data_IF_728389650820
#
_entry.id   IF_728389650820
#
_cell.length_a   1.000
_cell.length_b   1.000
_cell.length_c   1.000
_cell.angle_alpha   90.00
_cell.angle_beta   90.00
_cell.angle_gamma   90.00
#
_symmetry.space_group_name_H-M   'P 1'
#
loop_
_entity.id
_entity.type
_entity.pdbx_description
1 polymer ?
#
# COMPACT_ATOMS: atom_id res chain seq x y z
N UNK A 1 -31.99 -11.48 -68.20
CA UNK A 1 -31.55 -10.45 -67.37
C UNK A 1 -31.03 -10.98 -66.00
N UNK A 2 -29.41 -10.94 -65.87
CA UNK A 2 -29.21 -10.28 -64.60
C UNK A 2 -28.90 -11.42 -63.23
N UNK A 3 -28.01 -12.43 -63.00
CA UNK A 3 -26.98 -12.36 -62.76
C UNK A 3 -27.02 -12.74 -60.66
N UNK A 4 -26.18 -13.65 -60.49
CA UNK A 4 -25.26 -13.87 -59.93
C UNK A 4 -25.52 -13.61 -57.76
N UNK A 5 -25.65 -14.52 -57.06
CA UNK A 5 -24.24 -14.89 -56.49
C UNK A 5 -24.96 -15.44 -54.42
N UNK A 6 -23.99 -15.98 -54.56
CA UNK A 6 -24.21 -16.44 -52.60
C UNK A 6 -23.80 -15.18 -51.88
N UNK A 7 -24.07 -15.03 -50.89
CA UNK A 7 -22.99 -15.10 -49.33
C UNK A 7 -24.17 -15.14 -48.09
N UNK A 8 -23.71 -15.71 -47.44
CA UNK A 8 -23.48 -16.16 -45.77
C UNK A 8 -22.94 -15.32 -45.17
N UNK A 9 -23.74 -14.62 -44.27
CA UNK A 9 -23.25 -13.57 -43.88
C UNK A 9 -23.17 -13.82 -42.49
N UNK A 10 -22.63 -14.84 -41.87
CA UNK A 10 -22.01 -14.79 -40.42
C UNK A 10 -21.17 -13.89 -39.95
N UNK A 11 -21.90 -13.02 -38.97
CA UNK A 11 -21.38 -11.93 -38.52
C UNK A 11 -20.80 -12.40 -36.76
N UNK A 12 -19.62 -12.76 -37.28
CA UNK A 12 -19.11 -13.13 -35.50
C UNK A 12 -18.55 -11.95 -35.28
N UNK A 13 -19.25 -11.43 -34.72
CA UNK A 13 -18.41 -10.17 -33.16
C UNK A 13 -17.88 -10.35 -32.52
N UNK A 14 -16.27 -10.43 -33.15
CA UNK A 14 -15.25 -10.81 -32.10
C UNK A 14 -15.40 -9.59 -31.45
N UNK A 15 -15.26 -8.90 -30.40
CA UNK A 15 -15.76 -8.17 -29.75
C UNK A 15 -13.81 -8.66 -28.50
N UNK A 16 -12.83 -7.64 -29.72
CA UNK A 16 -11.67 -8.26 -28.99
C UNK A 16 -11.72 -7.44 -27.40
N UNK A 17 -12.14 -7.91 -26.46
CA UNK A 17 -11.56 -7.47 -25.58
C UNK A 17 -10.25 -6.91 -25.16
N UNK A 18 -9.47 -5.89 -25.64
CA UNK A 18 -8.43 -5.35 -25.53
C UNK A 18 -8.32 -4.84 -24.12
N UNK A 19 -7.83 -6.37 -23.44
CA UNK A 19 -7.12 -5.94 -22.22
C UNK A 19 -6.31 -5.16 -22.10
N UNK A 20 -6.42 -3.48 -21.80
CA UNK A 20 -5.78 -2.76 -21.77
C UNK A 20 -4.19 -2.99 -21.15
N UNK A 21 -3.39 -3.18 -22.37
CA UNK A 21 -1.84 -3.82 -22.11
C UNK A 21 -1.51 -2.19 -21.13
N UNK A 22 -0.56 -2.85 -19.86
CA UNK A 22 -0.33 -1.55 -18.88
C UNK A 22 0.90 -1.06 -19.55
N UNK A 23 0.67 0.57 -19.79
CA UNK A 23 1.16 0.98 -20.36
C UNK A 23 2.81 1.50 -20.05
N UNK A 24 3.82 1.63 -20.65
CA UNK A 24 5.75 2.00 -19.97
C UNK A 24 5.50 2.81 -18.86
N UNK A 25 4.57 4.07 -19.07
CA UNK A 25 4.43 4.99 -18.18
C UNK A 25 3.69 4.37 -16.87
N UNK A 26 3.02 3.56 -16.99
CA UNK A 26 1.82 3.71 -15.83
C UNK A 26 3.09 2.37 -15.05
N UNK A 27 3.26 1.16 -15.56
CA UNK A 27 4.33 0.39 -15.08
C UNK A 27 5.27 1.31 -14.21
N UNK A 28 6.49 2.00 -14.88
CA UNK A 28 7.13 2.55 -14.21
C UNK A 28 7.02 3.24 -12.94
N UNK A 29 5.93 4.58 -13.06
CA UNK A 29 5.33 4.99 -12.57
C UNK A 29 4.87 3.70 -10.95
N UNK A 30 4.43 3.03 -11.22
CA UNK A 30 3.88 2.43 -10.11
C UNK A 30 5.01 1.27 -9.42
N UNK A 31 6.05 1.16 -10.36
CA UNK A 31 7.32 0.51 -9.23
C UNK A 31 8.08 1.39 -8.70
N UNK A 32 8.04 2.51 -9.14
CA UNK A 32 8.68 4.03 -8.08
C UNK A 32 7.73 4.52 -7.36
N UNK A 33 6.47 4.00 -7.15
CA UNK A 33 5.21 4.65 -5.61
C UNK A 33 5.64 3.21 -4.91
N UNK A 34 6.10 2.18 -5.53
CA UNK A 34 6.35 0.85 -4.51
C UNK A 34 7.49 0.79 -3.75
N UNK A 35 8.63 1.39 -5.03
CA UNK A 35 9.42 1.34 -3.83
C UNK A 35 9.88 3.11 -2.75
N UNK A 36 8.82 3.82 -3.08
CA UNK A 36 8.67 4.39 -2.16
C UNK A 36 7.93 4.53 -0.67
N UNK A 37 7.35 3.63 -1.20
CA UNK A 37 6.47 3.02 0.39
C UNK A 37 7.18 2.04 0.95
N UNK A 38 8.55 1.71 0.79
CA UNK A 38 9.57 0.89 1.34
C UNK A 38 11.08 1.77 2.32
N UNK A 39 10.90 2.74 1.00
CA UNK A 39 11.82 4.25 1.84
C UNK A 39 11.95 4.32 2.57
N UNK A 40 12.88 4.43 3.79
CA UNK A 40 13.03 4.42 5.35
C UNK A 40 14.78 5.57 5.26
N UNK A 41 15.46 5.38 4.51
CA UNK A 41 16.56 6.77 5.22
C UNK A 41 16.34 7.70 3.83
N UNK A 42 17.66 9.06 3.92
CA UNK A 42 17.49 9.88 2.85
C UNK A 42 18.67 9.48 1.93
N UNK A 43 19.08 8.11 1.61
CA UNK A 43 19.23 7.29 0.67
C UNK A 43 18.19 6.84 -0.05
N UNK A 44 17.52 6.23 0.36
CA UNK A 44 16.37 5.77 -0.39
C UNK A 44 14.98 6.66 -1.02
N UNK A 45 15.16 7.69 -0.23
CA UNK A 45 14.30 8.85 -0.75
C UNK A 45 14.90 9.32 -1.91
N UNK A 46 16.09 9.79 -2.06
CA UNK A 46 16.84 10.28 -2.74
C UNK A 46 16.99 9.37 -4.12
N UNK A 47 17.24 7.72 -3.94
CA UNK A 47 16.71 6.69 -4.78
C UNK A 47 15.96 7.25 -5.64
N UNK A 48 14.62 6.84 -5.04
CA UNK A 48 13.67 7.18 -5.58
C UNK A 48 12.91 8.08 -6.20
N UNK A 49 13.70 9.70 -5.44
CA UNK A 49 13.51 10.60 -5.96
C UNK A 49 14.06 10.86 -7.98
N UNK A 50 14.98 10.32 -8.04
CA UNK A 50 15.71 9.61 -9.05
C UNK A 50 15.32 9.08 -9.74
N UNK A 51 14.36 7.95 -9.73
CA UNK A 51 13.50 7.16 -10.72
C UNK A 51 12.10 8.20 -10.88
N UNK A 52 11.90 8.59 -9.79
CA UNK A 52 10.55 9.97 -10.26
C UNK A 52 10.98 10.77 -11.42
N UNK A 53 12.16 11.34 -11.14
CA UNK A 53 12.85 12.63 -12.16
C UNK A 53 12.99 11.92 -13.57
N UNK A 54 13.67 10.41 -13.61
CA UNK A 54 13.83 9.86 -15.13
C UNK A 54 12.55 9.87 -15.86
N UNK A 55 11.55 9.46 -15.15
CA UNK A 55 10.10 9.03 -15.69
C UNK A 55 9.31 10.97 -16.14
N UNK A 56 9.58 12.08 -15.38
CA UNK A 56 8.97 13.02 -15.30
C UNK A 56 10.04 13.80 -16.57
N UNK A 57 11.08 13.52 -17.26
CA UNK A 57 11.85 13.61 -18.39
C UNK A 57 11.52 13.10 -19.43
N UNK A 58 10.72 11.74 -19.36
CA UNK A 58 10.67 11.15 -20.53
C UNK A 58 8.43 11.59 -21.06
N UNK A 59 8.29 11.70 -19.87
CA UNK A 59 6.58 12.26 -19.79
C UNK A 59 6.32 13.39 -19.19
N UNK A 60 6.82 14.48 -19.43
CA UNK A 60 6.52 16.09 -18.76
C UNK A 60 5.26 16.67 -19.02
N UNK A 61 4.04 15.97 -19.94
CA UNK A 61 2.71 16.19 -19.81
C UNK A 61 1.97 15.38 -18.59
N UNK A 62 2.60 14.40 -17.89
CA UNK A 62 2.16 13.97 -16.82
C UNK A 62 2.17 14.63 -15.54
N UNK A 63 1.32 15.01 -14.31
CA UNK A 63 1.68 15.35 -13.28
C UNK A 63 2.23 14.68 -11.94
N UNK A 64 1.68 13.41 -12.37
CA UNK A 64 2.09 12.93 -10.99
C UNK A 64 3.51 12.22 -10.48
N UNK A 65 4.39 12.18 -11.81
CA UNK A 65 6.35 12.63 -11.41
C UNK A 65 6.60 13.64 -11.06
N UNK A 66 6.17 14.90 -11.11
CA UNK A 66 6.20 16.07 -10.64
C UNK A 66 5.79 16.10 -9.08
N UNK A 67 4.28 15.36 -8.75
CA UNK A 67 4.21 15.41 -7.24
C UNK A 67 5.18 14.63 -6.59
N UNK A 68 5.28 13.38 -6.93
CA UNK A 68 6.10 12.84 -6.00
C UNK A 68 7.44 13.17 -5.99
N UNK A 69 8.40 14.07 -6.97
CA UNK A 69 9.67 14.33 -6.32
C UNK A 69 9.04 15.27 -5.94
N UNK A 70 7.92 16.06 -5.62
CA UNK A 70 8.01 17.13 -4.62
C UNK A 70 7.69 16.98 -3.35
N UNK A 71 7.05 15.61 -2.96
CA UNK A 71 6.60 14.55 -1.85
C UNK A 71 8.20 14.52 -1.12
N UNK A 72 8.73 13.84 -2.02
CA UNK A 72 10.03 13.45 -2.02
C UNK A 72 11.07 14.14 -1.34
N UNK A 73 11.29 15.32 -1.87
CA UNK A 73 12.43 16.72 -1.84
C UNK A 73 11.88 17.01 -0.19
N UNK A 74 10.55 16.97 -0.55
CA UNK A 74 9.63 17.87 0.69
C UNK A 74 9.75 16.96 2.62
N UNK A 75 9.77 15.58 1.97
CA UNK A 75 10.29 14.47 3.32
C UNK A 75 11.90 14.69 3.36
N UNK A 76 12.59 15.14 2.14
CA UNK A 76 14.10 14.79 2.36
C UNK A 76 14.78 16.22 3.13
N UNK A 77 13.85 17.26 3.02
CA UNK A 77 14.43 17.99 3.20
C UNK A 77 13.49 18.65 4.85
N UNK A 78 13.07 18.02 5.79
CA UNK A 78 12.35 17.52 7.14
C UNK A 78 13.64 16.65 7.93
N UNK A 79 14.49 15.90 7.24
CA UNK A 79 15.32 15.18 7.27
C UNK A 79 16.71 15.23 7.40
N UNK A 80 17.12 16.07 6.46
CA UNK A 80 18.40 16.30 6.42
C UNK A 80 18.54 18.03 6.36
N UNK A 81 19.11 18.36 7.55
CA UNK A 81 19.47 20.33 8.24
C UNK A 81 20.07 20.74 7.24
N UNK A 82 21.29 19.64 6.54
CA UNK A 82 22.07 20.81 5.88
C UNK A 82 21.55 21.59 4.40
N UNK A 83 21.06 20.41 4.18
CA UNK A 83 20.52 21.09 1.99
C UNK A 83 18.65 21.41 2.27
N UNK A 84 18.62 21.34 3.71
CA UNK A 84 16.95 21.44 4.23
C UNK A 84 15.81 22.71 2.59
N UNK A 85 16.80 23.86 2.92
CA UNK A 85 16.25 25.22 2.12
C UNK A 85 16.23 24.53 0.65
N UNK A 86 17.21 23.96 0.42
CA UNK A 86 18.05 23.88 -1.14
C UNK A 86 16.34 22.59 -1.15
N UNK A 87 16.28 21.43 -0.87
CA UNK A 87 15.13 20.84 -1.23
C UNK A 87 14.14 21.15 -1.14
N UNK A 88 13.88 21.82 0.41
CA UNK A 88 11.92 22.67 -0.30
C UNK A 88 12.21 23.89 -1.18
N UNK A 89 13.06 24.02 -2.21
CA UNK A 89 12.79 24.65 -3.13
C UNK A 89 12.84 23.90 -4.08
N UNK A 90 13.19 23.12 -4.87
CA UNK A 90 13.03 21.83 -5.16
C UNK A 90 11.86 20.89 -5.53
N UNK A 91 11.48 20.99 -4.17
CA UNK A 91 10.03 20.55 -3.71
C UNK A 91 8.93 21.85 -4.19
N UNK A 92 9.30 23.12 -4.17
CA UNK A 92 8.46 24.05 -4.58
C UNK A 92 8.25 23.77 -5.97
N UNK A 93 9.37 23.94 -6.46
CA UNK A 93 9.85 23.92 -8.27
C UNK A 93 8.93 22.85 -8.60
N UNK A 94 9.09 21.32 -8.36
CA UNK A 94 8.30 20.87 -8.28
C UNK A 94 6.74 20.37 -8.47
N UNK A 95 6.17 20.81 -7.78
CA UNK A 95 4.91 21.44 -6.97
C UNK A 95 4.18 22.62 -8.17
N UNK A 96 5.31 23.30 -8.45
CA UNK A 96 4.94 24.15 -9.70
C UNK A 96 4.25 23.62 -10.75
N UNK A 97 5.48 22.85 -11.39
CA UNK A 97 4.68 21.90 -12.75
C UNK A 97 3.63 21.10 -12.53
N UNK A 98 3.83 20.28 -11.53
CA UNK A 98 2.47 19.76 -11.08
C UNK A 98 1.34 20.36 -11.43
N UNK A 99 0.99 21.19 -10.66
CA UNK A 99 0.03 22.34 -10.65
C UNK A 99 -0.55 23.05 -12.20
N UNK A 100 0.93 23.32 -12.77
CA UNK A 100 0.55 23.82 -14.10
C UNK A 100 -0.31 22.47 -15.16
N UNK A 101 -0.09 21.37 -14.69
CA UNK A 101 -0.61 20.39 -15.68
C UNK A 101 -2.13 19.83 -15.11
N UNK A 102 -2.63 20.75 -14.18
CA UNK A 102 -3.80 19.81 -13.17
C UNK A 102 -4.82 20.93 -13.62
N UNK A 103 -6.01 19.97 -13.97
CA UNK A 103 -7.47 20.69 -13.47
C UNK A 103 -8.59 20.08 -12.98
N UNK A 104 -8.28 18.95 -12.44
CA UNK A 104 -9.58 18.59 -11.64
C UNK A 104 -9.47 18.55 -10.42
N UNK A 105 -10.67 18.99 -9.50
CA UNK A 105 -11.12 19.96 -8.33
C UNK A 105 -10.15 19.06 -7.20
N UNK A 106 -10.33 17.40 -7.33
CA UNK A 106 -9.33 16.58 -6.43
C UNK A 106 -7.95 16.62 -6.54
N UNK A 107 -7.54 16.40 -7.48
CA UNK A 107 -6.23 16.29 -7.96
C UNK A 107 -5.59 17.50 -7.62
N UNK A 108 -6.24 18.69 -7.70
CA UNK A 108 -5.72 20.14 -6.77
C UNK A 108 -5.80 20.33 -5.58
N UNK A 109 -6.75 19.44 -5.05
CA UNK A 109 -6.59 19.15 -3.74
C UNK A 109 -5.41 18.52 -3.01
N UNK A 110 -4.76 17.21 -4.11
CA UNK A 110 -3.76 16.78 -3.51
C UNK A 110 -2.67 17.61 -3.97
N UNK A 111 -2.26 18.56 -4.43
CA UNK A 111 -1.90 19.47 -4.66
C UNK A 111 -1.63 20.56 -3.61
N UNK A 112 -2.59 21.29 -3.26
CA UNK A 112 -2.68 22.11 -2.42
C UNK A 112 -2.20 21.83 -1.20
N UNK A 113 -2.48 19.91 -0.65
CA UNK A 113 -1.96 19.33 -0.03
C UNK A 113 -0.55 19.34 0.32
N UNK A 114 -0.05 18.95 -0.59
CA UNK A 114 1.53 18.78 -0.57
C UNK A 114 2.23 20.46 -0.84
N UNK A 115 1.54 21.26 -0.95
CA UNK A 115 1.92 22.90 -0.99
C UNK A 115 2.39 22.93 0.62
N UNK A 116 1.46 22.58 1.38
CA UNK A 116 1.05 22.43 3.09
C UNK A 116 2.32 22.45 3.41
N UNK A 117 2.34 20.83 2.92
CA UNK A 117 3.44 19.89 3.79
C UNK A 117 5.06 20.52 3.07
N UNK A 118 5.19 21.27 2.05
CA UNK A 118 6.47 22.18 1.90
C UNK A 118 6.11 23.41 2.44
N UNK A 119 5.34 23.99 2.99
CA UNK A 119 5.75 25.21 3.80
C UNK A 119 5.92 24.73 5.04
N UNK A 120 5.57 23.70 5.86
CA UNK A 120 6.11 22.53 6.88
C UNK A 120 7.54 22.19 6.75
N UNK A 121 7.91 22.05 5.91
CA UNK A 121 9.07 21.91 5.42
C UNK A 121 9.92 22.97 5.85
N UNK A 122 9.83 24.16 5.24
CA UNK A 122 10.27 25.26 5.41
C UNK A 122 10.04 25.97 6.61
N UNK A 123 8.95 25.93 7.55
CA UNK A 123 8.89 26.11 9.07
C UNK A 123 10.31 25.19 9.56
N UNK A 124 10.00 24.32 9.37
CA UNK A 124 11.30 23.13 10.25
C UNK A 124 12.61 23.64 10.43
N UNK A 125 12.80 24.33 8.82
CA UNK A 125 14.30 24.65 9.17
C UNK A 125 14.60 25.80 10.06
N UNK A 126 13.99 26.51 10.61
CA UNK A 126 14.15 27.60 11.20
C UNK A 126 12.73 27.79 12.43
N UNK A 127 12.28 26.86 13.07
CA UNK A 127 11.16 27.02 13.54
C UNK A 127 10.81 28.31 14.05
N UNK A 128 11.72 29.14 14.85
CA UNK A 128 11.67 30.15 15.88
C UNK A 128 11.80 31.40 14.70
N UNK A 129 12.21 31.76 13.96
CA UNK A 129 12.03 32.72 12.83
C UNK A 129 10.88 32.66 11.83
N UNK A 130 10.53 31.35 11.61
CA UNK A 130 9.96 30.81 10.03
C UNK A 130 8.37 30.49 10.99
N UNK A 131 8.36 29.65 11.83
CA UNK A 131 6.76 29.33 12.57
C UNK A 131 5.81 29.89 12.45
N UNK A 132 5.86 31.48 12.55
CA UNK A 132 4.31 32.07 12.16
C UNK A 132 3.88 32.17 11.00
N UNK A 133 5.10 32.69 9.99
CA UNK A 133 4.72 32.72 8.15
C UNK A 133 4.54 30.87 8.17
N UNK A 134 4.94 30.55 8.23
CA UNK A 134 5.16 29.16 7.36
C UNK A 134 3.89 28.24 7.67
N UNK A 135 3.64 28.54 9.33
CA UNK A 135 2.31 27.87 9.59
C UNK A 135 1.10 28.67 9.49
N UNK A 136 1.27 29.55 9.04
CA UNK A 136 0.25 30.68 8.95
C UNK A 136 -0.13 29.64 7.21
N UNK A 137 0.88 29.57 6.25
CA UNK A 137 0.37 29.11 5.19
C UNK A 137 0.44 27.97 4.89
N UNK A 138 0.69 26.86 5.43
CA UNK A 138 0.64 25.35 5.94
C UNK A 138 -0.57 25.37 6.21
N UNK A 139 -1.49 26.01 6.89
CA UNK A 139 -3.06 26.41 7.43
C UNK A 139 -3.60 26.13 6.61
N UNK A 140 -3.42 27.84 5.67
CA UNK A 140 -4.42 27.89 4.41
C UNK A 140 -4.35 27.08 3.18
N UNK A 141 -3.29 26.43 3.01
CA UNK A 141 -2.79 25.37 2.29
C UNK A 141 -4.06 24.02 2.49
N UNK A 142 -3.59 23.62 3.25
CA UNK A 142 -4.89 22.61 4.09
C UNK A 142 -6.33 23.08 4.33
N UNK A 143 -6.70 24.05 4.56
CA UNK A 143 -7.66 24.67 4.16
C UNK A 143 -8.54 24.63 3.00
N UNK A 144 -7.42 25.57 1.65
CA UNK A 144 -7.90 25.12 0.65
C UNK A 144 -7.90 23.56 0.04
N UNK A 145 -7.20 22.97 0.49
CA UNK A 145 -7.19 21.35 0.19
C UNK A 145 -8.41 20.90 0.36
N UNK A 146 -9.00 20.91 1.78
CA UNK A 146 -9.96 20.74 2.38
C UNK A 146 -11.65 21.44 1.78
N UNK A 147 -11.45 22.68 1.19
CA UNK A 147 -12.68 23.48 0.29
C UNK A 147 -12.63 22.75 -1.06
N UNK A 148 -11.05 22.17 -1.80
CA UNK A 148 -11.34 21.53 -2.83
C UNK A 148 -11.92 20.22 -3.19
N UNK A 149 -11.52 19.42 -2.00
CA UNK A 149 -11.79 18.03 -1.69
C UNK A 149 -12.46 17.70 0.00
N UNK A 150 -12.82 17.80 0.71
CA UNK A 150 -13.55 17.43 2.13
C UNK A 150 -13.55 16.19 2.53
N UNK A 151 -13.21 15.38 1.26
CA UNK A 151 -12.65 13.77 1.49
C UNK A 151 -11.34 13.32 1.61
N UNK A 152 -10.34 14.22 1.38
CA UNK A 152 -9.13 14.49 0.98
C UNK A 152 -8.51 13.70 2.90
N UNK A 153 -8.19 12.62 2.63
CA UNK A 153 -7.41 12.28 3.98
C UNK A 153 -6.08 12.68 4.61
N UNK A 154 -5.30 13.05 3.49
CA UNK A 154 -3.79 13.53 3.61
C UNK A 154 -4.14 15.06 4.28
N UNK A 155 -4.90 15.47 3.68
CA UNK A 155 -5.03 16.82 3.76
C UNK A 155 -5.45 17.38 5.30
N UNK A 156 -6.76 16.21 5.91
CA UNK A 156 -6.87 16.32 7.16
C UNK A 156 -5.85 15.85 8.22
N UNK A 157 -5.32 15.00 7.93
CA UNK A 157 -4.04 14.46 8.58
C UNK A 157 -3.10 15.17 8.71
N UNK A 158 -2.66 16.32 7.86
CA UNK A 158 -1.74 17.01 8.06
C UNK A 158 -2.01 18.05 9.10
N UNK A 159 -3.35 18.51 8.92
CA UNK A 159 -3.86 19.83 9.31
C UNK A 159 -4.06 19.28 10.52
N UNK A 160 -4.42 17.93 11.49
CA UNK A 160 -4.16 17.96 12.26
C UNK A 160 -2.92 17.38 13.06
N UNK A 161 -2.08 17.35 12.48
CA UNK A 161 -0.49 17.12 12.75
C UNK A 161 -0.18 18.72 13.10
N UNK A 162 0.06 19.40 12.11
CA UNK A 162 -0.04 21.19 12.27
C UNK A 162 -0.33 21.47 13.58
N UNK A 163 -1.84 21.30 13.74
CA UNK A 163 -2.51 21.74 14.78
C UNK A 163 -1.93 21.11 16.14
N UNK A 164 -1.70 20.01 16.19
CA UNK A 164 -1.65 19.25 17.37
C UNK A 164 0.16 19.93 17.26
N UNK A 165 1.01 20.12 16.56
CA UNK A 165 2.27 20.44 16.48
C UNK A 165 2.46 22.11 17.59
N UNK A 166 1.59 22.43 16.96
CA UNK A 166 1.13 24.15 17.36
C UNK A 166 0.70 24.01 18.82
N UNK A 167 0.05 23.21 19.24
CA UNK A 167 -0.94 22.88 20.55
C UNK A 167 0.28 22.59 21.84
N UNK A 168 1.28 21.39 21.09
CA UNK A 168 2.31 21.17 21.78
C UNK A 168 3.54 21.77 21.79
N UNK A 169 4.27 23.00 21.05
CA UNK A 169 5.27 24.23 21.12
C UNK A 169 4.24 24.83 22.16
N UNK A 170 3.39 25.60 22.31
CA UNK A 170 2.50 26.35 22.56
C UNK A 170 2.09 25.59 24.71
N UNK A 171 2.40 24.09 24.84
CA UNK A 171 2.01 23.74 25.85
C UNK A 171 0.85 23.63 26.24
N UNK A 172 -0.36 23.12 25.20
CA UNK A 172 -1.68 23.15 24.73
C UNK A 172 -2.25 21.88 25.08
N UNK A 173 -3.08 21.73 25.38
CA UNK A 173 -3.92 20.21 25.39
C UNK A 173 -3.54 19.68 24.15
N UNK A 174 -3.50 18.27 24.33
CA UNK A 174 -3.37 17.71 22.49
C UNK A 174 -4.20 16.55 22.47
N UNK A 175 -4.82 16.01 23.84
CA UNK A 175 -6.28 15.21 23.71
C UNK A 175 -7.01 14.83 22.07
N UNK A 176 -7.45 16.38 22.40
CA UNK A 176 -8.27 17.03 21.10
C UNK A 176 -8.04 16.32 19.80
N UNK A 177 -6.87 16.49 19.14
CA UNK A 177 -6.17 15.89 18.33
C UNK A 177 -5.99 14.30 17.89
N UNK A 178 -6.04 13.92 18.71
CA UNK A 178 -5.45 12.56 18.98
C UNK A 178 -7.26 11.70 18.59
N UNK A 179 -8.41 12.22 19.15
CA UNK A 179 -9.65 12.17 18.49
C UNK A 179 -9.67 12.46 17.62
N UNK A 180 -9.58 13.32 16.76
CA UNK A 180 -9.34 14.13 15.50
C UNK A 180 -8.81 12.81 14.46
N UNK A 181 -7.35 12.31 14.45
CA UNK A 181 -6.64 11.44 14.27
C UNK A 181 -8.21 10.04 13.98
N UNK A 182 -8.49 9.86 14.95
CA UNK A 182 -9.15 8.54 15.46
C UNK A 182 -10.55 8.29 14.45
N UNK A 183 -11.34 9.69 14.14
CA UNK A 183 -12.74 9.78 13.54
C UNK A 183 -11.92 10.12 12.35
N UNK A 184 -10.80 10.40 11.61
CA UNK A 184 -10.20 10.47 10.43
C UNK A 184 -10.08 8.87 9.72
N UNK A 185 -9.40 8.12 10.76
CA UNK A 185 -9.77 6.73 10.80
C UNK A 185 -10.28 6.43 10.36
N UNK A 186 -11.63 6.23 10.83
CA UNK A 186 -13.16 5.51 10.70
C UNK A 186 -13.21 5.76 9.16
N UNK A 187 -13.11 6.98 8.54
CA UNK A 187 -13.48 7.38 7.39
C UNK A 187 -12.20 6.92 6.31
N UNK A 188 -10.64 6.68 6.62
CA UNK A 188 -10.09 6.74 5.82
C UNK A 188 -10.16 5.77 4.76
N UNK A 189 -10.80 4.79 4.63
CA UNK A 189 -10.98 3.65 3.59
C UNK A 189 -12.18 3.81 2.90
N UNK A 190 -13.07 4.97 3.13
CA UNK A 190 -13.98 6.16 1.90
C UNK A 190 -13.58 6.38 0.86
N UNK A 191 -12.34 7.19 1.08
CA UNK A 191 -11.61 7.95 0.64
C UNK A 191 -11.11 6.69 -0.95
N UNK A 192 -11.25 6.68 -1.96
CA UNK A 192 -11.03 6.23 -3.74
C UNK A 192 -10.05 7.39 -4.41
N UNK A 193 -8.89 6.66 -4.32
CA UNK A 193 -8.29 7.87 -5.13
C UNK A 193 -8.62 7.76 -6.93
N UNK A 194 -8.14 8.36 -7.63
CA UNK A 194 -8.75 8.09 -8.90
C UNK A 194 -7.74 7.86 -9.71
N UNK A 195 -6.72 7.15 -9.49
CA UNK A 195 -6.38 5.90 -10.17
C UNK A 195 -5.32 5.21 -8.74
N UNK A 196 -4.56 4.53 -9.13
CA UNK A 196 -3.84 2.86 -8.42
C UNK A 196 -2.32 4.29 -8.62
N UNK A 197 -1.79 5.08 -9.34
CA UNK A 197 -0.80 5.81 -9.37
C UNK A 197 -1.16 6.91 -8.10
N UNK A 198 -2.07 7.35 -7.95
CA UNK A 198 -2.34 8.49 -7.07
C UNK A 198 -1.86 8.34 -5.96
N UNK A 199 -1.82 9.80 -4.45
CA UNK A 199 -1.35 9.46 -3.83
C UNK A 199 -2.32 8.61 -2.82
N UNK A 200 -1.54 7.26 -2.01
CA UNK A 200 -2.29 6.56 -0.93
C UNK A 200 -1.13 6.67 0.26
N UNK A 201 -0.51 7.21 0.45
CA UNK A 201 0.44 6.94 1.59
C UNK A 201 -0.19 8.02 3.27
N UNK A 202 -0.29 8.00 3.99
CA UNK A 202 -0.39 8.78 5.25
C UNK A 202 -1.52 7.88 5.98
N UNK A 203 -1.87 7.02 6.03
CA UNK A 203 -2.77 5.87 6.79
C UNK A 203 -1.76 5.25 7.93
N UNK A 204 -0.76 5.04 7.90
CA UNK A 204 0.20 4.40 9.14
C UNK A 204 0.67 6.00 9.93
N UNK A 205 0.75 6.63 9.60
CA UNK A 205 1.00 8.04 10.62
C UNK A 205 -0.15 8.77 11.09
N UNK A 206 -1.50 8.49 10.48
CA UNK A 206 -2.20 8.22 10.88
C UNK A 206 -3.29 7.03 11.81
N UNK A 207 -2.98 5.91 11.76
CA UNK A 207 -2.63 4.98 12.94
C UNK A 207 -2.15 5.40 14.10
N UNK A 208 -0.43 5.65 13.99
CA UNK A 208 0.35 6.18 14.70
C UNK A 208 0.01 7.17 15.60
N UNK A 209 -1.07 8.29 15.11
CA UNK A 209 -1.07 9.45 15.80
C UNK A 209 -2.65 9.11 16.51
N UNK A 210 -3.59 8.45 15.86
CA UNK A 210 -4.71 8.03 16.86
C UNK A 210 -3.94 7.06 17.89
N UNK A 211 -3.27 6.28 18.01
CA UNK A 211 -2.89 5.57 18.89
C UNK A 211 -2.05 6.09 19.89
N UNK A 212 -1.11 7.57 19.95
CA UNK A 212 -0.53 8.36 21.06
C UNK A 212 -1.46 8.65 21.87
N UNK A 213 -2.44 8.18 21.89
CA UNK A 213 -3.59 8.69 23.24
C UNK A 213 -4.01 7.85 24.25
N UNK A 214 -3.60 6.51 23.37
CA UNK A 214 -3.44 5.13 24.28
C UNK A 214 -1.94 5.05 25.24
N UNK A 215 -0.76 5.07 25.01
CA UNK A 215 0.45 5.38 25.57
C UNK A 215 0.33 5.97 27.07
N UNK A 216 -0.20 7.66 26.13
CA UNK A 216 -0.61 8.46 27.77
C UNK A 216 -1.58 8.18 28.56
N UNK A 217 -2.48 7.08 28.62
CA UNK A 217 -3.82 6.91 28.80
C UNK A 217 -3.43 5.54 29.90
N UNK A 218 -2.51 4.95 29.53
CA UNK A 218 -2.09 3.15 30.29
C UNK A 218 -2.97 2.49 29.76
N UNK A 219 -3.99 2.49 28.67
CA UNK A 219 -4.85 1.73 28.09
C UNK A 219 -4.16 1.29 26.56
N UNK A 220 -4.01 0.20 26.43
CA UNK A 220 -3.69 -0.60 25.14
C UNK A 220 -5.17 -0.47 24.07
N UNK A 221 -5.59 0.50 23.82
CA UNK A 221 -6.23 0.38 22.51
C UNK A 221 -5.38 -0.20 21.10
N UNK A 222 -6.04 -1.59 21.00
CA UNK A 222 -5.01 -1.95 19.50
C UNK A 222 -5.76 -1.34 18.82
N UNK A 223 -5.52 -0.49 18.36
CA UNK A 223 -5.71 0.32 16.54
C UNK A 223 -4.90 -0.60 16.38
N UNK A 224 -4.51 -1.51 15.65
CA UNK A 224 -3.53 -2.47 14.73
C UNK A 224 -3.15 -1.56 13.60
N UNK A 225 -1.96 -1.84 13.66
CA UNK A 225 -1.07 -0.98 12.24
C UNK A 225 -1.07 -2.11 11.17
N UNK A 226 -1.87 -1.13 10.24
CA UNK A 226 -2.59 -1.67 9.27
C UNK A 226 -2.25 -3.36 9.21
N UNK A 227 -3.57 -3.66 9.37
CA UNK A 227 -3.97 -4.93 9.32
C UNK A 227 -4.36 -5.57 7.85
N UNK A 228 -3.68 -5.91 7.22
CA UNK A 228 -4.37 -6.35 5.89
C UNK A 228 -4.45 -7.42 5.51
N UNK A 229 -5.20 -7.72 3.91
CA UNK A 229 -5.51 -9.26 4.05
C UNK A 229 -4.87 -10.20 3.15
N UNK A 230 -4.71 -11.69 3.83
CA UNK A 230 -3.88 -12.43 2.55
C UNK A 230 -5.08 -13.44 1.44
N UNK A 231 -5.53 -12.75 0.90
CA UNK A 231 -5.93 -14.04 -0.01
C UNK A 231 -5.89 -14.92 -0.83
N UNK A 232 -5.85 -16.27 -0.32
CA UNK A 232 -5.20 -17.15 -0.81
C UNK A 232 -6.07 -17.92 -1.81
N UNK A 233 -5.39 -18.46 -2.34
CA UNK A 233 -6.52 -19.46 -3.68
C UNK A 233 -5.16 -20.91 -3.82
N UNK A 234 -5.74 -22.01 -3.13
CA UNK A 234 -4.74 -23.05 -3.37
C UNK A 234 -5.34 -24.41 -4.47
N UNK A 235 -4.78 -24.88 -5.19
CA UNK A 235 -5.32 -25.02 -6.65
C UNK A 235 -4.53 -26.13 -6.79
N UNK A 236 -5.11 -27.23 -7.56
CA UNK A 236 -4.97 -28.71 -8.14
C UNK A 236 -4.86 -29.40 -6.65
N UNK A 237 -6.02 -29.62 -6.12
CA UNK A 237 -6.65 -29.93 -5.63
C UNK A 237 -7.08 -31.17 -5.89
N UNK A 238 -6.44 -32.98 -5.72
CA UNK A 238 -6.84 -33.78 -6.29
C UNK A 238 -8.57 -34.43 -6.70
N UNK A 239 -8.87 -34.60 -5.30
CA UNK A 239 -10.58 -34.61 -4.86
C UNK A 239 -11.02 -33.50 -3.76
N UNK A 240 -12.44 -33.46 -3.81
CA UNK A 240 -13.04 -32.40 -2.95
C UNK A 240 -12.98 -33.24 -1.60
N UNK A 241 -12.47 -34.02 -1.18
CA UNK A 241 -12.87 -34.67 0.04
C UNK A 241 -11.70 -34.09 1.23
N UNK A 242 -12.48 -34.01 2.58
CA UNK A 242 -11.68 -33.85 3.46
C UNK A 242 -11.82 -32.27 3.46
N UNK A 243 -10.70 -32.09 4.00
CA UNK A 243 -10.33 -30.24 3.99
C UNK A 243 -9.30 -29.94 3.58
N UNK A 244 -8.55 -28.54 3.42
CA UNK A 244 -7.00 -28.02 3.74
C UNK A 244 -6.75 -27.33 4.75
N UNK A 245 -6.06 -28.14 5.87
CA UNK A 245 -5.55 -27.59 6.76
C UNK A 245 -4.44 -26.25 6.62
N UNK A 246 -4.76 -24.92 6.99
CA UNK A 246 -3.78 -24.06 6.31
C UNK A 246 -2.95 -23.43 7.46
N UNK A 247 -1.60 -23.17 7.80
CA UNK A 247 -1.32 -21.94 9.06
C UNK A 247 -0.35 -20.95 8.00
N UNK A 248 -0.32 -19.89 8.97
CA UNK A 248 -0.17 -18.35 8.31
C UNK A 248 1.55 -18.57 9.55
N UNK A 249 2.39 -18.90 9.23
CA UNK A 249 3.56 -18.52 10.51
C UNK A 249 4.54 -17.30 9.87
N UNK A 250 4.67 -16.42 11.12
CA UNK A 250 5.82 -15.71 10.83
C UNK A 250 7.44 -16.30 10.38
N UNK A 251 8.39 -14.71 9.91
CA UNK A 251 9.82 -15.34 10.07
C UNK A 251 11.00 -16.16 10.91
N UNK A 252 10.27 -16.33 12.14
CA UNK A 252 10.61 -17.21 13.21
C UNK A 252 9.86 -18.38 13.58
N UNK A 253 8.96 -18.90 12.74
CA UNK A 253 8.19 -19.90 12.46
C UNK A 253 6.83 -19.99 13.33
N UNK A 254 6.81 -19.00 14.49
CA UNK A 254 5.60 -19.05 14.91
C UNK A 254 4.23 -19.07 14.16
N UNK A 255 3.49 -19.95 14.55
CA UNK A 255 2.26 -19.60 13.96
C UNK A 255 1.12 -18.37 14.76
N UNK A 256 0.96 -17.58 13.15
CA UNK A 256 0.26 -16.34 13.36
C UNK A 256 -1.55 -16.74 13.40
N UNK A 257 -1.39 -17.62 12.71
CA UNK A 257 -2.99 -17.91 12.41
C UNK A 257 -3.49 -19.31 11.09
N UNK A 258 -4.56 -19.97 11.86
CA UNK A 258 -4.52 -21.35 11.13
C UNK A 258 -6.13 -21.27 11.28
N UNK A 259 -6.62 -22.11 9.69
CA UNK A 259 -7.61 -22.24 9.35
C UNK A 259 -8.14 -23.34 8.47
N UNK A 260 -8.67 -24.38 8.50
CA UNK A 260 -9.58 -25.29 7.81
C UNK A 260 -10.72 -25.33 7.13
N UNK A 261 -10.52 -25.53 5.71
CA UNK A 261 -10.86 -25.04 4.67
C UNK A 261 -11.65 -26.07 3.60
N UNK A 262 -13.07 -26.23 3.86
CA UNK A 262 -13.88 -27.00 2.52
C UNK A 262 -13.89 -26.52 1.13
N UNK A 263 -13.19 -27.50 0.42
CA UNK A 263 -13.39 -27.79 -0.66
C UNK A 263 -14.06 -28.02 -1.75
N UNK A 264 -13.97 -27.11 -3.08
CA UNK A 264 -14.66 -27.27 -3.98
C UNK A 264 -14.46 -27.04 -5.06
N UNK A 265 -14.39 -27.55 -6.63
CA UNK A 265 -13.70 -27.37 -7.35
C UNK A 265 -12.78 -27.87 -7.28
N UNK A 266 -11.99 -28.55 -6.87
CA UNK A 266 -10.51 -28.85 -6.71
C UNK A 266 -10.13 -27.66 -6.21
N UNK A 267 -10.54 -26.89 -5.55
CA UNK A 267 -9.91 -25.41 -4.77
C UNK A 267 -10.44 -25.37 -3.82
N UNK A 268 -9.34 -24.65 -2.95
CA UNK A 268 -9.88 -24.15 -1.38
C UNK A 268 -9.41 -22.35 -1.64
N UNK A 269 -10.15 -21.44 -1.07
CA UNK A 269 -10.16 -20.47 -1.00
C UNK A 269 -10.10 -19.74 0.66
N UNK A 270 -9.47 -19.18 0.68
CA UNK A 270 -9.25 -17.94 2.12
C UNK A 270 -8.83 -16.91 2.71
N UNK A 271 -9.06 -16.22 3.49
CA UNK A 271 -8.54 -14.77 3.40
C UNK A 271 -8.23 -15.03 5.08
N UNK A 272 -6.85 -14.64 5.57
CA UNK A 272 -5.72 -14.50 6.49
C UNK A 272 -6.34 -12.44 6.86
N UNK A 273 -7.23 -12.19 7.66
CA UNK A 273 -7.27 -10.79 7.95
C UNK A 273 -6.51 -10.57 9.22
N UNK A 274 -6.29 -8.97 8.96
CA UNK A 274 -5.96 -8.46 10.42
C UNK A 274 -4.38 -9.17 10.30
N UNK A 275 -3.84 -8.86 9.16
CA UNK A 275 -2.25 -9.35 8.91
C UNK A 275 -1.53 -8.19 9.09
N UNK A 276 -0.39 -8.11 10.09
CA UNK A 276 0.57 -6.76 9.97
C UNK A 276 1.39 -6.90 9.10
N UNK A 277 2.08 -6.20 8.27
CA UNK A 277 3.44 -6.09 7.64
C UNK A 277 4.51 -6.72 8.03
N UNK A 278 4.93 -7.48 7.44
CA UNK A 278 6.05 -8.01 7.93
C UNK A 278 6.40 -9.26 6.43
N UNK A 279 6.90 -10.52 7.47
CA UNK A 279 7.85 -11.43 6.36
C UNK A 279 7.38 -13.08 7.02
N UNK A 280 6.19 -13.78 5.62
CA UNK A 280 5.60 -14.72 6.58
C UNK A 280 5.60 -15.57 5.36
N UNK A 281 5.45 -17.25 6.16
CA UNK A 281 5.21 -17.93 5.03
C UNK A 281 3.71 -18.97 5.04
N UNK A 282 3.09 -19.73 4.21
CA UNK A 282 1.89 -20.09 4.27
C UNK A 282 2.13 -21.54 3.93
N UNK A 283 1.82 -22.70 5.16
CA UNK A 283 1.79 -24.03 4.86
C UNK A 283 0.28 -24.75 4.61
N UNK A 284 0.21 -25.92 3.74
CA UNK A 284 -1.11 -26.28 3.84
C UNK A 284 -0.96 -27.53 3.57
N UNK A 285 -1.79 -28.35 4.23
CA UNK A 285 -2.22 -29.96 3.88
C UNK A 285 -3.69 -30.14 3.48
N UNK A 286 -3.98 -31.65 2.50
CA UNK A 286 -4.58 -31.47 2.41
C UNK A 286 -5.69 -33.32 3.11
N UNK A 287 -5.54 -33.14 4.23
CA UNK A 287 -6.56 -33.57 5.15
C UNK A 287 -7.72 -34.20 4.66
N UNK A 288 -7.53 -35.86 3.71
CA UNK A 288 -8.37 -36.35 2.82
C UNK A 288 -9.24 -36.96 4.01
N UNK A 289 -8.58 -37.48 5.19
CA UNK A 289 -9.81 -38.68 6.06
C UNK A 289 -9.93 -37.83 7.25
N UNK A 290 -9.65 -36.69 7.69
CA UNK A 290 -9.99 -35.84 8.78
C UNK A 290 -9.36 -36.49 10.05
N UNK A 291 -8.25 -37.02 9.95
CA UNK A 291 -7.98 -37.22 11.11
C UNK A 291 -6.55 -36.12 11.58
N UNK A 292 -6.53 -35.10 11.15
CA UNK A 292 -5.72 -33.60 11.22
C UNK A 292 -4.17 -33.99 10.97
N UNK A 293 -3.93 -35.05 10.51
CA UNK A 293 -2.37 -35.56 10.31
C UNK A 293 -1.94 -35.54 9.00
N UNK A 294 -0.61 -35.06 8.41
CA UNK A 294 -0.43 -35.43 7.23
C UNK A 294 -0.14 -36.99 6.54
N UNK A 295 -1.01 -37.47 6.33
CA UNK A 295 -0.46 -39.28 6.82
C UNK A 295 0.69 -39.60 5.34
N UNK A 296 1.47 -40.28 5.92
CA UNK A 296 2.78 -40.47 5.20
C UNK A 296 2.73 -42.18 4.78
N UNK A 297 3.88 -42.79 3.46
CA UNK A 297 4.03 -43.88 3.56
C UNK A 297 5.40 -44.36 5.08
N UNK A 298 5.58 -45.76 5.28
CA UNK A 298 7.24 -46.04 5.73
C UNK A 298 8.43 -45.21 5.14
N UNK A 299 8.68 -44.80 4.18
CA UNK A 299 9.80 -43.88 4.05
C UNK A 299 9.25 -42.34 3.93
N UNK A 300 8.34 -41.52 4.74
CA UNK A 300 8.07 -40.79 4.96
C UNK A 300 7.59 -39.93 3.55
N UNK A 301 6.88 -40.29 2.75
CA UNK A 301 6.18 -39.75 1.51
C UNK A 301 4.91 -39.38 2.21
N UNK A 302 4.57 -37.81 1.94
CA UNK A 302 2.94 -38.25 1.99
C UNK A 302 2.56 -38.89 0.88
N UNK A 303 1.10 -39.50 1.36
CA UNK A 303 0.19 -39.71 0.93
C UNK A 303 -0.83 -38.68 0.28
N UNK A 304 -0.87 -37.62 1.07
CA UNK A 304 -1.89 -36.53 1.16
C UNK A 304 -1.03 -35.37 0.10
N UNK A 305 -2.30 -34.68 -0.14
CA UNK A 305 -1.84 -33.41 -1.10
C UNK A 305 -1.23 -32.20 0.04
N UNK A 306 0.25 -31.25 0.06
CA UNK A 306 0.71 -30.56 0.98
C UNK A 306 0.87 -29.59 0.06
N UNK A 307 1.23 -28.63 0.66
CA UNK A 307 2.37 -27.29 -0.66
C UNK A 307 2.46 -26.36 0.60
N UNK A 308 3.34 -25.35 0.08
CA UNK A 308 3.91 -23.94 0.37
C UNK A 308 4.02 -22.76 0.09
N UNK A 309 3.70 -21.93 0.18
CA UNK A 309 3.64 -20.00 -0.32
C UNK A 309 5.41 -20.57 -1.13
N UNK A 310 4.77 -19.50 -2.22
CA UNK A 310 5.74 -19.55 -3.33
C UNK A 310 5.97 -20.89 -4.05
N UNK A 311 4.63 -21.97 -4.19
CA UNK A 311 5.13 -23.52 -5.21
C UNK A 311 6.79 -23.58 -4.31
N UNK A 312 6.93 -23.29 -3.20
CA UNK A 312 8.47 -23.45 -2.79
C UNK A 312 8.47 -25.35 -2.70
N UNK A 313 9.66 -25.87 -3.15
CA UNK A 313 9.86 -27.13 -3.28
C UNK A 313 11.50 -27.72 -2.64
N UNK A 314 11.47 -28.21 -2.03
CA UNK A 314 12.32 -28.96 -1.74
C UNK A 314 13.12 -30.50 -2.83
N UNK A 315 14.12 -30.78 -2.85
CA UNK A 315 14.89 -31.70 -3.44
C UNK A 315 14.34 -33.17 -2.30
N UNK A 316 14.68 -33.12 -1.55
CA UNK A 316 14.50 -34.79 -0.83
C UNK A 316 14.31 -33.96 0.64
N UNK A 317 12.80 -33.37 1.00
CA UNK A 317 11.82 -33.32 2.33
C UNK A 317 11.59 -31.91 1.91
N UNK A 318 11.08 -31.44 2.49
CA UNK A 318 10.45 -30.21 2.52
C UNK A 318 11.32 -28.89 2.27
N UNK A 319 10.94 -27.89 1.51
CA UNK A 319 11.71 -26.71 1.24
C UNK A 319 12.55 -26.37 2.29
N UNK A 320 13.77 -25.50 2.05
CA UNK A 320 13.90 -24.36 2.80
C UNK A 320 13.17 -23.43 3.17
N UNK A 321 13.30 -23.28 4.44
CA UNK A 321 11.75 -22.40 5.04
C UNK A 321 11.92 -20.57 4.35
N UNK A 322 13.35 -20.10 4.12
CA UNK A 322 13.43 -18.81 3.14
C UNK A 322 12.69 -18.83 2.38
N UNK A 323 12.85 -20.00 1.05
CA UNK A 323 11.89 -20.13 0.12
C UNK A 323 10.43 -20.10 0.00
N UNK A 324 9.65 -20.47 0.97
CA UNK A 324 8.62 -20.34 1.66
C UNK A 324 8.04 -18.76 2.06
N UNK A 325 9.41 -17.47 2.40
CA UNK A 325 8.94 -16.69 2.95
C UNK A 325 8.67 -15.57 1.58
N UNK A 326 6.94 -14.90 1.78
CA UNK A 326 6.98 -13.65 1.26
C UNK A 326 6.82 -12.53 2.13
N UNK A 327 7.17 -11.38 1.93
CA UNK A 327 6.13 -9.93 2.28
C UNK A 327 5.02 -9.39 2.12
N UNK A 328 4.91 -9.03 2.98
CA UNK A 328 3.24 -8.47 3.40
C UNK A 328 3.70 -6.83 3.32
N UNK A 329 3.16 -6.08 2.63
CA UNK A 329 3.02 -4.46 2.56
C UNK A 329 1.94 -4.00 2.15
N UNK A 330 0.99 -5.03 1.96
CA UNK A 330 0.17 -4.38 1.38
C UNK A 330 -1.18 -5.82 1.19
N UNK A 331 -2.72 -5.53 1.16
CA UNK A 331 -3.08 -6.65 0.57
C UNK A 331 -2.57 -7.51 -0.20
N UNK A 332 -2.41 -8.58 -0.05
CA UNK A 332 -2.05 -9.87 -1.04
C UNK A 332 -2.49 -11.29 -1.29
N UNK A 333 -2.94 -11.02 -2.93
CA UNK A 333 -3.62 -12.12 -3.40
C UNK A 333 -2.44 -13.49 -3.49
N UNK A 334 -2.37 -14.49 -3.33
CA UNK A 334 -1.58 -15.73 -3.47
C UNK A 334 -2.09 -16.90 -4.19
N UNK A 335 -1.70 -17.31 -5.19
CA UNK A 335 -2.38 -18.74 -5.87
C UNK A 335 -1.05 -19.58 -5.69
N UNK A 336 -1.29 -20.45 -5.12
CA UNK A 336 -0.38 -21.88 -4.96
C UNK A 336 -1.20 -23.05 -5.59
N UNK A 337 -0.04 -24.13 -5.50
CA UNK A 337 -0.65 -25.11 -6.09
C UNK A 337 -0.16 -26.53 -5.23
N UNK A 338 -1.10 -27.01 -4.62
CA UNK A 338 -0.81 -28.39 -4.16
C UNK A 338 -0.24 -29.43 -4.70
N UNK A 339 0.87 -30.28 -4.06
CA UNK A 339 1.72 -31.48 -4.82
C UNK A 339 1.33 -32.89 -3.89
N UNK A 340 1.09 -33.50 -4.95
CA UNK A 340 0.61 -35.00 -4.40
C UNK A 340 2.05 -35.93 -4.79
N UNK A 341 2.61 -36.55 -4.58
CA UNK A 341 3.28 -37.86 -4.97
C UNK A 341 2.92 -38.89 -6.20
#
# INVERSE_FOLDING_TARGET
MMKNLFAFLIIISISSYSFAQETAYHKALKTAISNLGKADGFKDLQNVNNQFTRIAQKKSAEWLPFYYIALTNANMSMRDRANADELAELAQTNLDKAKALVKDKKDLSELETLQGLIYTAKLLVDPMSRGQKYGMLSGAAYGKALAMDATNPRARLLQIQGQMGQAQFFKQDTAPFIEDAKTLLEKWDAFTPSSDLHPNWGKKSAIALANRGNEAAGKKVNISNNDFTISLKITKLRNDEGLVMVSLVNEKKEEIQSQNVTIKDRTAILKFENVKAGKYAIQYIHDENKDGELNSNFMGIPKEGYGFSNDARGFMGPPDFEDEIFTVSGDTLMLVKTKYH
#
